data_IF_183531082671
#
_entry.id   IF_183531082671
#
_cell.length_a   1.000
_cell.length_b   1.000
_cell.length_c   1.000
_cell.angle_alpha   90.00
_cell.angle_beta   90.00
_cell.angle_gamma   90.00
#
_symmetry.space_group_name_H-M   'P 1'
#
loop_
_entity.id
_entity.type
_entity.pdbx_description
1 polymer ?
#
# COMPACT_ATOMS: atom_id res chain seq x y z
N UNK A 1 1.36 8.61 -6.27
CA UNK A 1 3.01 8.62 -5.52
C UNK A 1 3.41 7.34 -7.16
N UNK A 2 4.48 6.95 -6.75
CA UNK A 2 5.61 6.36 -7.81
C UNK A 2 5.34 4.79 -6.53
N UNK A 3 5.56 5.37 -5.56
CA UNK A 3 5.13 3.67 -4.42
C UNK A 3 4.51 2.94 -5.12
N UNK A 4 3.48 2.95 -5.11
CA UNK A 4 2.22 1.85 -5.45
C UNK A 4 2.35 1.48 -6.70
N UNK A 5 2.62 2.31 -7.68
CA UNK A 5 2.48 1.68 -8.99
C UNK A 5 4.05 0.79 -9.33
N UNK A 6 5.48 1.11 -8.56
CA UNK A 6 6.40 0.29 -8.51
C UNK A 6 6.08 -0.77 -7.78
N UNK A 7 4.92 -0.95 -6.52
CA UNK A 7 4.79 -1.98 -5.53
C UNK A 7 3.77 -3.35 -7.08
N UNK A 8 2.70 -2.33 -7.86
CA UNK A 8 2.06 -3.25 -8.46
C UNK A 8 2.88 -3.78 -9.51
N UNK A 9 3.89 -2.86 -10.14
CA UNK A 9 4.74 -3.37 -11.20
C UNK A 9 5.44 -5.06 -10.91
N UNK A 10 6.29 -4.93 -9.88
CA UNK A 10 7.06 -5.90 -9.91
C UNK A 10 6.47 -6.76 -9.35
N UNK A 11 5.18 -6.82 -8.37
CA UNK A 11 4.70 -7.90 -8.41
C UNK A 11 3.64 -8.49 -9.31
N UNK A 12 3.32 -7.45 -10.45
CA UNK A 12 2.97 -8.42 -11.63
C UNK A 12 3.99 -9.38 -12.60
N UNK A 13 5.45 -8.51 -12.93
CA UNK A 13 6.46 -9.21 -12.96
C UNK A 13 6.87 -10.50 -12.51
N UNK A 14 6.67 -10.74 -11.03
CA UNK A 14 6.56 -11.64 -9.99
C UNK A 14 6.19 -12.61 -10.73
N UNK A 15 4.45 -12.06 -10.58
CA UNK A 15 3.18 -13.36 -10.87
C UNK A 15 3.65 -13.85 -12.21
N UNK A 16 4.41 -13.29 -13.52
CA UNK A 16 4.88 -13.35 -14.79
C UNK A 16 5.54 -14.75 -14.86
N UNK A 17 6.64 -14.40 -14.07
CA UNK A 17 7.56 -15.43 -13.71
C UNK A 17 7.42 -16.78 -13.08
N UNK A 18 6.73 -16.77 -12.12
CA UNK A 18 6.61 -17.58 -11.12
C UNK A 18 5.08 -18.37 -11.39
N UNK A 19 4.18 -17.75 -11.80
CA UNK A 19 2.95 -18.01 -12.00
C UNK A 19 2.28 -18.11 -13.62
N UNK A 20 3.06 -18.55 -14.52
CA UNK A 20 2.75 -18.34 -16.10
C UNK A 20 1.48 -18.81 -16.71
N UNK A 21 0.57 -19.81 -16.06
CA UNK A 21 -0.26 -20.23 -16.58
C UNK A 21 -1.52 -19.16 -15.52
N UNK A 22 -1.35 -18.26 -14.94
CA UNK A 22 -2.57 -17.72 -14.27
C UNK A 22 -2.42 -16.16 -14.72
N UNK A 23 -3.60 -15.65 -14.82
CA UNK A 23 -3.75 -13.67 -14.82
C UNK A 23 -2.63 -13.52 -13.91
N UNK A 24 -1.72 -12.49 -14.47
CA UNK A 24 -0.66 -12.17 -13.51
C UNK A 24 -1.38 -10.70 -13.27
N UNK A 25 -2.55 -10.01 -13.54
CA UNK A 25 -3.06 -8.86 -13.37
C UNK A 25 -3.72 -9.23 -11.89
N UNK A 26 -4.49 -9.85 -12.59
CA UNK A 26 -5.59 -10.65 -10.93
C UNK A 26 -4.90 -11.22 -10.22
N UNK A 27 -3.44 -12.17 -10.14
CA UNK A 27 -2.51 -12.36 -9.22
C UNK A 27 -1.97 -10.68 -8.32
N UNK A 28 -1.14 -10.03 -8.88
CA UNK A 28 -0.91 -9.26 -8.46
C UNK A 28 -1.65 -8.42 -7.49
N UNK A 29 -2.80 -8.00 -8.65
CA UNK A 29 -3.74 -7.07 -7.08
C UNK A 29 -4.51 -7.60 -6.22
N UNK A 30 -4.30 -9.19 -6.40
CA UNK A 30 -5.20 -9.82 -5.07
C UNK A 30 -3.80 -9.60 -4.14
N UNK A 31 -2.33 -9.35 -4.26
CA UNK A 31 -1.38 -9.65 -3.21
C UNK A 31 -1.17 -8.40 -3.02
N UNK A 32 -1.32 -7.35 -3.76
CA UNK A 32 -0.82 -5.62 -3.19
C UNK A 32 -2.36 -5.51 -2.18
N UNK A 33 -3.43 -6.13 -2.34
CA UNK A 33 -5.01 -5.69 -2.10
C UNK A 33 -4.79 -5.78 -0.53
N UNK A 34 -4.29 -7.17 0.17
CA UNK A 34 -4.26 -7.01 1.33
C UNK A 34 -3.48 -5.86 2.25
N UNK A 35 -2.57 -5.96 2.37
CA UNK A 35 -1.08 -4.83 2.76
C UNK A 35 -1.34 -3.46 2.72
N UNK A 36 -2.17 -3.22 1.53
CA UNK A 36 -2.88 -1.83 1.13
C UNK A 36 -4.16 -1.70 1.99
N UNK A 37 -4.85 -2.65 1.99
CA UNK A 37 -5.97 -2.60 2.42
C UNK A 37 -5.82 -2.40 4.07
N UNK A 38 -4.86 -3.30 4.98
CA UNK A 38 -4.73 -3.15 6.15
C UNK A 38 -4.21 -1.78 6.82
N UNK A 39 -3.38 -0.89 5.59
CA UNK A 39 -2.81 0.09 5.68
C UNK A 39 -3.64 1.10 5.92
N UNK A 40 -4.53 1.26 4.79
CA UNK A 40 -5.29 2.51 4.78
C UNK A 40 -6.77 2.03 5.74
N UNK A 41 -7.30 0.76 6.38
CA UNK A 41 -7.93 1.00 7.47
C UNK A 41 -7.52 1.18 8.69
N UNK A 42 -6.12 1.06 8.92
CA UNK A 42 -5.10 1.82 10.49
C UNK A 42 -5.32 3.22 9.89
N UNK A 43 -5.23 3.11 8.97
CA UNK A 43 -5.00 5.06 8.82
C UNK A 43 -6.92 5.67 8.61
N UNK A 44 -7.31 5.00 8.43
CA UNK A 44 -8.99 5.39 8.79
C UNK A 44 -9.60 5.47 10.18
N UNK A 45 -9.07 3.93 10.78
CA UNK A 45 -9.30 3.96 12.53
C UNK A 45 -8.75 5.09 13.03
N UNK A 46 -7.37 5.49 12.87
CA UNK A 46 -6.98 6.76 12.94
C UNK A 46 -7.44 7.78 13.32
N UNK A 47 -7.93 8.22 12.17
CA UNK A 47 -8.61 9.12 11.60
C UNK A 47 -10.06 9.49 12.35
N UNK A 48 -10.31 8.22 12.60
CA UNK A 48 -12.17 8.51 12.81
C UNK A 48 -11.50 8.38 14.57
N UNK A 49 -10.77 8.00 15.46
CA UNK A 49 -10.02 8.30 17.32
C UNK A 49 -9.92 9.04 16.67
N UNK A 50 -8.89 9.90 16.27
CA UNK A 50 -8.62 11.61 16.33
C UNK A 50 -9.46 12.73 16.17
N UNK A 51 -10.43 12.26 15.33
CA UNK A 51 -11.55 13.19 14.84
C UNK A 51 -12.48 12.91 16.10
N UNK A 52 -12.79 12.40 17.01
CA UNK A 52 -13.59 11.95 18.09
C UNK A 52 -14.75 11.24 17.54
N UNK A 53 -14.60 10.91 16.01
CA UNK A 53 -15.87 10.28 15.56
C UNK A 53 -16.35 8.81 15.75
N UNK A 54 -15.27 7.89 16.43
CA UNK A 54 -14.89 6.94 16.69
C UNK A 54 -16.27 6.29 18.13
N UNK A 55 -15.63 7.68 18.71
CA UNK A 55 -16.96 7.68 20.13
C UNK A 55 -18.12 7.15 20.04
N UNK A 56 -18.48 8.04 18.30
CA UNK A 56 -19.93 8.47 18.77
C UNK A 56 -20.35 7.02 17.44
N UNK A 57 -19.56 7.02 16.94
CA UNK A 57 -19.61 5.44 15.59
C UNK A 57 -20.18 4.21 17.16
N UNK A 58 -19.06 4.05 18.15
CA UNK A 58 -19.47 3.42 19.16
C UNK A 58 -20.73 3.40 20.41
N UNK A 59 -21.19 4.83 20.37
CA UNK A 59 -21.94 4.92 20.88
C UNK A 59 -23.90 4.97 20.22
N UNK A 60 -23.72 4.75 18.97
CA UNK A 60 -24.70 4.41 18.21
C UNK A 60 -24.97 2.87 17.67
N UNK A 61 -23.64 2.08 18.32
CA UNK A 61 -23.78 0.72 17.90
C UNK A 61 -24.29 0.16 19.33
N UNK A 62 -25.13 -1.84 18.92
CA UNK A 62 -25.20 -2.04 20.29
C UNK A 62 -24.13 -2.66 21.06
N UNK A 63 -24.35 -2.15 22.17
CA UNK A 63 -23.54 -2.28 23.48
C UNK A 63 -22.65 -3.90 23.45
N UNK A 64 -23.87 -4.71 23.40
CA UNK A 64 -23.06 -6.27 23.17
C UNK A 64 -22.47 -6.45 22.24
N UNK A 65 -22.18 -5.99 21.10
CA UNK A 65 -21.21 -5.49 19.89
C UNK A 65 -19.86 -4.59 20.31
N UNK A 66 -19.75 -4.03 20.94
CA UNK A 66 -18.75 -2.74 21.54
C UNK A 66 -17.64 -3.31 22.74
N UNK A 67 -18.93 -4.22 23.60
CA UNK A 67 -18.07 -4.92 24.58
C UNK A 67 -16.89 -5.65 24.06
N UNK A 68 -15.40 -6.06 24.70
CA UNK A 68 -14.24 -6.73 24.78
C UNK A 68 -14.74 -8.38 24.71
N UNK A 69 -15.21 -8.84 23.55
CA UNK A 69 -15.28 -10.18 23.35
C UNK A 69 -14.31 -10.80 22.24
N UNK A 70 -14.25 -12.05 23.08
CA UNK A 70 -12.81 -12.58 22.01
C UNK A 70 -13.00 -12.59 20.64
N UNK A 71 -14.01 -13.02 20.25
CA UNK A 71 -14.51 -12.48 18.54
C UNK A 71 -15.39 -12.19 18.33
N UNK A 72 -15.92 -10.88 18.20
CA UNK A 72 -17.10 -10.08 17.70
C UNK A 72 -16.99 -10.10 16.21
N UNK A 73 -17.32 -10.52 14.68
CA UNK A 73 -16.93 -10.02 13.25
C UNK A 73 -18.11 -9.07 13.26
N UNK A 74 -19.29 -8.54 14.24
CA UNK A 74 -19.77 -7.43 14.64
C UNK A 74 -19.73 -6.26 15.18
N UNK A 75 -18.06 -6.02 15.36
CA UNK A 75 -17.04 -5.36 16.13
C UNK A 75 -17.64 -3.85 15.25
N UNK A 76 -17.53 -2.46 15.67
CA UNK A 76 -16.99 -1.48 14.76
C UNK A 76 -15.63 -1.63 14.00
N UNK A 77 -14.89 -1.89 14.93
CA UNK A 77 -13.86 -2.18 14.08
C UNK A 77 -13.55 -2.97 13.09
N UNK A 78 -14.09 -4.23 13.10
CA UNK A 78 -13.95 -5.48 12.62
C UNK A 78 -14.75 -4.77 10.92
N UNK A 79 -16.16 -4.52 11.31
CA UNK A 79 -17.41 -3.74 10.13
C UNK A 79 -16.36 -2.97 9.27
N UNK A 80 -15.82 -1.60 10.10
CA UNK A 80 -14.97 -0.76 9.18
C UNK A 80 -13.19 -1.43 8.61
N UNK A 81 -12.93 -2.66 9.04
CA UNK A 81 -12.03 -3.10 8.61
C UNK A 81 -12.08 -3.96 7.28
N UNK A 82 -13.17 -4.45 7.48
CA UNK A 82 -14.12 -4.78 6.11
C UNK A 82 -14.37 -4.24 5.17
N UNK A 83 -14.87 -3.09 5.60
CA UNK A 83 -15.50 -1.29 4.63
C UNK A 83 -13.90 -1.47 3.74
N UNK A 84 -12.89 -0.83 4.94
CA UNK A 84 -11.87 -0.37 4.21
C UNK A 84 -11.09 -1.48 3.31
N UNK A 85 -11.00 -2.60 3.97
CA UNK A 85 -10.28 -3.51 2.99
C UNK A 85 -11.05 -3.58 1.20
N UNK A 86 -12.43 -3.80 1.63
CA UNK A 86 -12.90 -3.75 0.35
C UNK A 86 -13.24 -2.76 -0.83
N UNK A 87 -13.00 -1.21 -0.09
CA UNK A 87 -13.26 -0.03 -0.66
C UNK A 87 -11.41 0.09 -1.33
N UNK A 88 -10.21 -0.77 -0.46
CA UNK A 88 -8.91 -0.50 -0.97
C UNK A 88 -9.21 -1.40 -1.99
N UNK A 89 -9.61 -2.27 -2.37
CA UNK A 89 -9.65 -3.50 -3.50
C UNK A 89 -9.85 -3.34 -4.36
N UNK A 90 -11.32 -2.10 -4.27
CA UNK A 90 -12.28 -1.74 -5.50
C UNK A 90 -11.36 -0.59 -5.73
N UNK A 91 -10.84 0.53 -5.21
CA UNK A 91 -10.31 1.44 -5.84
C UNK A 91 -8.75 1.02 -6.58
N UNK A 92 -7.83 -0.20 -5.80
CA UNK A 92 -6.88 -0.35 -6.73
C UNK A 92 -7.14 -1.09 -7.78
N UNK A 93 -7.91 -2.54 -7.51
CA UNK A 93 -8.69 -2.90 -9.40
C UNK A 93 -9.51 -1.65 -10.41
N UNK A 94 -9.63 -0.71 -9.96
CA UNK A 94 -10.29 0.61 -10.93
C UNK A 94 -8.98 1.59 -11.26
N UNK A 95 -8.33 1.57 -10.65
CA UNK A 95 -6.83 2.45 -10.67
C UNK A 95 -6.12 1.00 -11.77
N UNK A 96 -5.84 0.10 -11.37
CA UNK A 96 -4.71 -0.47 -12.93
C UNK A 96 -5.43 -1.15 -13.53
N UNK A 97 -6.80 -1.26 -13.35
CA UNK A 97 -6.87 -1.94 -14.62
C UNK A 97 -7.95 -0.71 -15.67
N UNK A 98 -7.03 0.34 -15.72
CA UNK A 98 -7.66 1.16 -16.76
C UNK A 98 -6.63 1.19 -17.68
N UNK A 99 -6.81 1.02 -19.28
CA UNK A 99 -6.52 0.75 -20.56
C UNK A 99 -4.82 1.83 -20.20
N UNK A 100 -4.02 1.20 -20.58
CA UNK A 100 -2.94 1.74 -21.36
C UNK A 100 -1.68 2.35 -19.96
N UNK A 101 -2.59 1.58 -18.59
CA UNK A 101 -2.14 1.81 -17.43
C UNK A 101 -0.40 0.92 -17.47
N UNK A 102 -0.61 -0.28 -17.33
CA UNK A 102 0.41 -1.36 -17.66
C UNK A 102 1.31 -0.90 -18.45
N UNK A 103 0.67 0.01 -19.87
CA UNK A 103 2.02 0.11 -20.91
C UNK A 103 2.56 1.23 -20.57
N UNK A 104 1.79 2.47 -19.90
CA UNK A 104 2.83 3.69 -18.96
C UNK A 104 3.67 3.00 -17.92
N UNK A 105 3.75 1.62 -16.79
CA UNK A 105 4.55 1.03 -16.26
C UNK A 105 5.61 0.31 -16.58
N UNK A 106 5.38 -0.05 -17.53
CA UNK A 106 6.26 -0.30 -18.71
C UNK A 106 7.39 0.29 -19.20
N UNK A 107 6.70 1.22 -19.49
CA UNK A 107 7.82 2.34 -20.14
C UNK A 107 8.46 3.17 -18.82
N UNK A 108 8.02 3.37 -17.98
CA UNK A 108 8.50 3.74 -16.94
C UNK A 108 9.94 3.36 -16.03
N UNK A 109 9.46 1.62 -15.87
CA UNK A 109 10.46 0.82 -15.46
C UNK A 109 11.12 0.05 -16.71
N UNK A 110 11.07 -0.31 -17.64
CA UNK A 110 11.53 -1.25 -18.66
C UNK A 110 12.94 -0.66 -18.83
N UNK A 111 13.79 0.37 -18.56
CA UNK A 111 15.22 0.15 -19.22
C UNK A 111 16.00 -0.59 -18.16
N UNK A 112 15.75 -1.15 -17.00
CA UNK A 112 16.29 -2.12 -16.50
C UNK A 112 16.02 -3.69 -15.93
N UNK A 113 15.48 -4.05 -17.15
CA UNK A 113 15.01 -5.66 -17.54
C UNK A 113 16.11 -6.51 -17.30
N UNK A 114 17.16 -6.44 -16.60
CA UNK A 114 17.92 -7.65 -16.10
C UNK A 114 17.63 -7.42 -14.77
N UNK A 115 17.58 -6.78 -13.64
CA UNK A 115 17.92 -6.24 -12.25
C UNK A 115 16.39 -6.62 -11.76
N UNK A 116 15.55 -7.78 -12.22
CA UNK A 116 14.70 -8.16 -11.78
C UNK A 116 14.57 -8.60 -10.07
N UNK A 117 15.63 -9.30 -10.12
CA UNK A 117 15.64 -9.94 -8.51
C UNK A 117 15.75 -9.23 -7.12
N UNK A 118 16.65 -7.47 -7.56
CA UNK A 118 16.66 -7.13 -7.07
C UNK A 118 15.01 -6.16 -6.48
N UNK A 119 14.40 -6.05 -7.05
CA UNK A 119 13.44 -5.20 -7.42
C UNK A 119 11.95 -6.20 -7.07
N UNK A 120 12.02 -7.10 -7.14
CA UNK A 120 11.34 -8.52 -6.39
C UNK A 120 11.69 -8.42 -5.15
N UNK A 121 12.48 -8.46 -4.52
CA UNK A 121 13.30 -7.92 -2.78
C UNK A 121 12.41 -7.16 -2.29
N UNK A 122 12.25 -5.67 -2.99
CA UNK A 122 11.77 -4.46 -3.02
C UNK A 122 10.36 -4.35 -2.85
N UNK A 123 9.82 -5.37 -3.64
CA UNK A 123 8.32 -5.62 -3.78
C UNK A 123 8.18 -6.42 -2.49
N UNK A 124 8.64 -7.64 -2.15
CA UNK A 124 8.28 -7.94 -0.98
C UNK A 124 8.65 -7.20 0.40
N UNK A 125 9.81 -6.33 -0.03
CA UNK A 125 9.97 -5.18 1.53
C UNK A 125 8.59 -4.29 1.64
N UNK A 126 7.86 -4.17 0.14
CA UNK A 126 6.73 -3.24 0.25
C UNK A 126 5.56 -3.61 1.09
N UNK A 127 5.46 -4.91 0.32
CA UNK A 127 4.54 -5.83 1.60
C UNK A 127 4.60 -5.45 2.97
N UNK A 128 5.90 -6.14 3.20
CA UNK A 128 6.22 -5.47 4.38
C UNK A 128 5.73 -4.55 5.36
N UNK A 129 6.11 -3.46 4.99
CA UNK A 129 6.21 -2.31 4.90
C UNK A 129 4.61 -1.83 5.10
N UNK A 130 3.70 -2.43 4.03
CA UNK A 130 2.38 -1.31 4.31
C UNK A 130 1.66 -2.64 5.39
N UNK A 131 1.90 -3.28 5.43
CA UNK A 131 0.92 -4.09 6.58
C UNK A 131 1.82 -3.64 7.92
N UNK A 132 2.88 -3.22 7.96
CA UNK A 132 3.00 -2.61 9.68
C UNK A 132 3.39 -1.14 9.77
N UNK A 133 3.37 -0.83 8.62
CA UNK A 133 3.67 0.78 8.62
C UNK A 133 2.40 1.37 9.70
N UNK A 134 1.03 0.94 8.95
CA UNK A 134 -0.23 1.52 9.40
C UNK A 134 -0.19 1.65 11.06
N UNK A 135 0.26 0.23 11.81
CA UNK A 135 0.35 0.22 13.12
C UNK A 135 1.60 0.80 14.02
N UNK A 136 2.75 0.89 13.02
CA UNK A 136 3.65 1.49 13.67
C UNK A 136 3.68 2.87 13.35
N UNK A 137 2.70 3.52 12.49
CA UNK A 137 2.40 5.32 12.48
C UNK A 137 1.53 5.19 13.84
N UNK A 138 0.55 4.40 14.31
CA UNK A 138 -0.22 4.36 15.32
C UNK A 138 0.52 4.40 16.63
N UNK A 139 1.62 3.70 16.80
CA UNK A 139 2.54 3.35 17.86
C UNK A 139 3.48 4.77 18.06
N UNK A 140 3.79 5.45 17.20
CA UNK A 140 4.67 6.37 17.15
C UNK A 140 3.52 7.90 17.68
N UNK A 141 2.40 8.12 16.81
CA UNK A 141 1.34 8.73 17.32
C UNK A 141 1.14 8.61 18.75
N UNK A 142 0.87 7.33 19.69
CA UNK A 142 0.55 7.15 20.92
C UNK A 142 2.02 8.06 21.55
N UNK A 143 2.79 7.54 21.22
CA UNK A 143 3.90 8.11 22.06
C UNK A 143 4.90 9.14 21.70
N UNK A 144 4.41 9.71 20.63
CA UNK A 144 5.24 11.30 19.94
C UNK A 144 4.61 12.06 19.58
N UNK A 145 3.03 12.01 19.44
CA UNK A 145 1.69 12.82 18.98
C UNK A 145 2.35 12.77 17.61
N UNK A 146 2.07 13.79 17.66
CA UNK A 146 2.08 14.20 15.40
C UNK A 146 3.30 14.24 15.48
N UNK A 147 4.01 14.44 15.66
CA UNK A 147 5.53 14.19 15.46
C UNK A 147 5.81 12.66 15.01
N UNK A 148 5.41 11.82 15.39
CA UNK A 148 5.61 10.21 15.29
C UNK A 148 5.15 10.07 13.68
N UNK A 149 3.73 10.88 13.12
CA UNK A 149 3.19 10.96 11.49
C UNK A 149 4.35 11.52 10.48
N UNK A 150 5.32 12.01 11.71
CA UNK A 150 6.29 13.17 10.45
C UNK A 150 7.27 12.22 10.14
N UNK A 151 7.76 10.97 10.99
CA UNK A 151 8.86 9.78 10.62
C UNK A 151 8.54 9.21 9.37
N UNK A 152 6.92 8.81 9.32
CA UNK A 152 6.04 8.07 8.45
C UNK A 152 6.04 8.71 7.16
N UNK A 153 5.50 9.49 7.27
CA UNK A 153 5.70 11.06 5.93
C UNK A 153 6.86 11.16 5.72
N UNK A 154 8.13 11.16 6.26
CA UNK A 154 9.35 11.15 5.89
C UNK A 154 9.97 9.96 5.22
N UNK A 155 9.50 8.40 5.73
CA UNK A 155 9.65 7.87 4.97
C UNK A 155 9.15 7.05 3.75
N UNK A 156 7.67 7.93 3.47
CA UNK A 156 6.63 7.53 2.05
C UNK A 156 8.05 8.38 1.35
N UNK A 157 8.11 9.60 1.78
CA UNK A 157 9.28 11.19 1.04
C UNK A 157 10.52 9.99 0.66
N UNK A 158 10.93 9.09 1.35
CA UNK A 158 12.26 8.72 0.86
C UNK A 158 12.21 7.80 0.30
N UNK A 159 10.96 6.55 0.30
CA UNK A 159 10.50 5.55 -1.13
C UNK A 159 10.97 6.31 -2.06
N UNK A 160 9.75 7.21 -2.07
CA UNK A 160 9.23 8.16 -3.55
C UNK A 160 10.28 8.71 -4.45
N UNK A 161 11.04 9.40 -3.16
CA UNK A 161 12.51 9.92 -3.61
C UNK A 161 13.29 8.82 -4.53
N UNK A 162 13.70 7.71 -3.59
CA UNK A 162 14.43 6.46 -4.65
C UNK A 162 14.15 6.19 -5.47
N UNK A 163 12.58 5.69 -5.48
CA UNK A 163 11.84 5.05 -6.76
C UNK A 163 11.84 6.35 -8.23
N UNK A 164 12.12 7.44 -7.89
CA UNK A 164 12.43 8.92 -8.98
C UNK A 164 14.26 8.75 -9.41
N UNK A 165 14.49 8.46 -8.28
CA UNK A 165 16.01 8.67 -8.74
C UNK A 165 16.33 7.29 -9.90
N UNK A 166 15.80 6.54 -8.80
CA UNK A 166 16.67 4.94 -9.98
C UNK A 166 15.89 5.06 -11.09
N UNK A 167 14.69 5.72 -11.20
CA UNK A 167 13.76 5.40 -12.63
C UNK A 167 13.86 6.41 -13.64
N UNK A 168 13.63 7.59 -12.96
CA UNK A 168 13.56 8.96 -14.01
C UNK A 168 15.20 9.83 -13.54
N UNK A 169 16.12 10.02 -13.18
CA UNK A 169 17.13 10.86 -13.03
C UNK A 169 18.35 9.94 -13.01
N UNK A 170 18.32 8.44 -13.52
CA UNK A 170 19.52 7.42 -14.05
C UNK A 170 19.40 7.54 -15.34
N UNK A 171 18.20 7.34 -15.64
CA UNK A 171 17.93 7.38 -17.35
C UNK A 171 18.41 8.83 -18.06
N UNK A 172 17.80 9.99 -17.08
CA UNK A 172 18.55 11.13 -17.65
C UNK A 172 20.15 11.59 -17.87
N UNK A 173 20.66 10.91 -17.07
CA UNK A 173 22.19 10.66 -16.95
C UNK A 173 22.70 10.13 -17.48
N UNK A 174 22.06 8.51 -18.04
CA UNK A 174 22.29 7.45 -19.02
C UNK A 174 22.52 8.42 -20.56
N UNK A 175 21.44 9.03 -20.70
CA UNK A 175 20.92 9.60 -22.39
C UNK A 175 22.55 10.63 -22.27
N UNK A 176 22.86 11.80 -21.15
CA UNK A 176 23.84 12.59 -21.45
C UNK A 176 25.10 11.92 -21.44
N UNK A 177 25.45 10.72 -21.16
CA UNK A 177 27.20 10.09 -21.06
C UNK A 177 27.17 9.27 -22.43
N UNK A 178 26.16 9.70 -23.98
CA UNK A 178 26.19 9.03 -24.93
C UNK A 178 26.10 10.09 -25.93
N UNK A 179 25.82 11.31 -25.53
CA UNK A 179 26.61 13.10 -26.52
C UNK A 179 28.01 13.21 -26.42
#
# INVERSE_FOLDING_TARGET
MKIFTFYYYFTYLFMIREFPDKDPHKGALSDISFPLGIFFTALTLFFLVESNIWWHIQSMWDPSFVEPSRYNPFAPSAVISLLGWFASTKILNWYFSRRGCLDSLKQYYLPYGEIVKTYDNQGRLLFFFFSFVGFSAFLLYVWKGVYGLLIIALLFGWIELWIRYEFEWSVDTGAKKND
#
